data_IF_969719780597
#
_entry.id   IF_969719780597
#
_cell.length_a   1.000
_cell.length_b   1.000
_cell.length_c   1.000
_cell.angle_alpha   90.00
_cell.angle_beta   90.00
_cell.angle_gamma   90.00
#
_symmetry.space_group_name_H-M   'P 1'
#
loop_
_entity.id
_entity.type
_entity.pdbx_description
1 polymer ?
#
# COMPACT_ATOMS: atom_id res chain seq x y z
N UNK A 1 -6.78 4.64 11.45
CA UNK A 1 -7.06 4.37 9.34
C UNK A 1 -8.89 4.92 9.27
N UNK A 2 -9.07 5.89 8.84
CA UNK A 2 -9.99 6.41 8.14
C UNK A 2 -10.08 5.19 7.21
N UNK A 3 -11.64 4.30 6.84
CA UNK A 3 -11.56 3.95 5.25
C UNK A 3 -12.93 3.31 4.76
N UNK A 4 -13.50 3.87 3.74
CA UNK A 4 -15.11 2.94 3.66
C UNK A 4 -15.99 4.27 3.49
N UNK A 5 -15.18 5.84 3.85
CA UNK A 5 -16.16 6.97 4.54
C UNK A 5 -16.93 7.81 3.23
N UNK A 6 -18.43 7.27 3.19
CA UNK A 6 -19.47 7.38 2.09
C UNK A 6 -20.59 8.01 2.59
N UNK A 7 -21.59 8.68 1.68
CA UNK A 7 -22.77 9.07 2.28
C UNK A 7 -23.54 8.67 0.93
N UNK A 8 -24.73 8.55 1.42
CA UNK A 8 -25.81 7.80 0.65
C UNK A 8 -26.01 8.81 -0.26
N UNK A 9 -26.20 8.80 -2.11
CA UNK A 9 -26.27 10.22 -2.55
C UNK A 9 -27.80 11.51 -1.79
N UNK A 10 -28.57 10.27 -1.80
CA UNK A 10 -29.72 11.77 -1.12
C UNK A 10 -29.98 12.26 0.30
N UNK A 11 -28.57 11.89 0.76
CA UNK A 11 -27.99 12.58 1.99
C UNK A 11 -26.52 13.69 1.98
N UNK A 12 -26.37 13.78 0.78
CA UNK A 12 -24.82 14.41 0.24
C UNK A 12 -25.25 15.75 0.19
N UNK A 13 -24.36 16.33 0.95
CA UNK A 13 -24.22 18.16 0.98
C UNK A 13 -25.28 18.82 2.39
N UNK A 14 -25.61 17.48 2.85
CA UNK A 14 -26.33 18.03 4.54
C UNK A 14 -25.22 17.88 5.42
N UNK A 15 -24.32 17.52 5.64
CA UNK A 15 -23.02 18.31 6.54
C UNK A 15 -23.00 16.43 7.40
N UNK A 16 -23.35 15.55 6.68
CA UNK A 16 -23.14 14.15 7.63
C UNK A 16 -22.03 13.26 8.00
N UNK A 17 -21.30 13.80 6.56
CA UNK A 17 -20.17 13.20 7.00
C UNK A 17 -18.84 13.85 7.57
N UNK A 18 -19.53 15.25 7.78
CA UNK A 18 -18.65 16.33 8.74
C UNK A 18 -19.11 15.71 10.12
N UNK A 19 -20.66 15.35 10.63
CA UNK A 19 -20.38 15.25 11.81
C UNK A 19 -19.93 13.87 12.11
N UNK A 20 -20.24 12.78 11.10
CA UNK A 20 -19.67 11.20 11.76
C UNK A 20 -18.10 11.96 11.82
N UNK A 21 -17.45 12.51 11.05
CA UNK A 21 -16.06 12.64 11.17
C UNK A 21 -15.37 13.24 12.75
N UNK A 22 -16.74 13.71 12.66
CA UNK A 22 -16.43 15.15 14.51
C UNK A 22 -16.47 13.92 15.58
N UNK A 23 -17.81 13.49 15.18
CA UNK A 23 -18.12 12.05 16.06
C UNK A 23 -17.11 11.12 16.68
N UNK A 24 -16.59 10.49 15.34
CA UNK A 24 -15.32 10.07 15.42
C UNK A 24 -14.00 10.59 16.11
N UNK A 25 -13.45 11.49 15.95
CA UNK A 25 -12.34 12.32 16.53
C UNK A 25 -12.66 12.21 17.92
N UNK A 26 -13.64 12.95 18.36
CA UNK A 26 -14.15 12.36 19.19
C UNK A 26 -13.37 11.78 20.58
N UNK A 27 -14.49 10.42 19.97
CA UNK A 27 -14.07 8.60 20.15
C UNK A 27 -12.55 8.46 20.00
N UNK A 28 -12.30 8.81 19.15
CA UNK A 28 -10.01 8.33 18.62
C UNK A 28 -10.05 9.03 19.79
N UNK A 29 -10.19 10.32 20.54
CA UNK A 29 -9.49 11.26 21.43
C UNK A 29 -9.71 11.03 22.56
N UNK A 30 -10.91 10.21 23.31
CA UNK A 30 -11.06 8.99 23.97
C UNK A 30 -10.24 7.93 24.39
N UNK A 31 -10.50 7.30 23.30
CA UNK A 31 -9.16 6.29 23.06
C UNK A 31 -8.02 5.99 23.28
N UNK A 32 -7.33 6.98 23.69
CA UNK A 32 -5.76 7.60 23.59
C UNK A 32 -5.24 7.64 21.67
N UNK A 33 -6.13 7.73 20.69
CA UNK A 33 -5.72 7.36 19.76
C UNK A 33 -4.49 8.90 19.15
N UNK A 34 -3.50 8.88 18.53
CA UNK A 34 -3.02 9.96 18.41
C UNK A 34 -3.13 10.97 17.03
N UNK A 35 -2.68 10.10 16.57
CA UNK A 35 -3.16 10.14 14.91
C UNK A 35 -4.65 10.09 14.08
N UNK A 36 -4.96 10.11 13.46
CA UNK A 36 -5.90 9.81 12.18
C UNK A 36 -5.13 10.32 11.13
N UNK A 37 -5.23 8.60 9.83
CA UNK A 37 -4.61 8.80 8.83
C UNK A 37 -5.92 8.45 7.76
N UNK A 38 -5.89 8.85 6.70
CA UNK A 38 -6.54 8.67 5.56
C UNK A 38 -5.77 8.58 3.82
N UNK A 39 -6.29 7.87 2.84
CA UNK A 39 -6.29 8.08 1.37
C UNK A 39 -7.00 8.67 0.86
N UNK A 40 -7.39 9.55 0.46
CA UNK A 40 -8.54 10.35 -0.48
C UNK A 40 -8.34 9.46 -1.60
N UNK A 41 -10.18 8.93 -1.85
CA UNK A 41 -10.38 8.10 -3.16
C UNK A 41 -10.06 9.03 -4.24
N UNK A 42 -10.50 10.68 -4.14
CA UNK A 42 -10.56 11.34 -5.93
C UNK A 42 -9.40 12.46 -5.07
N UNK A 43 -8.87 13.52 -6.17
CA UNK A 43 -8.08 14.37 -5.90
C UNK A 43 -9.06 15.70 -5.21
N UNK A 44 -9.94 15.98 -5.59
CA UNK A 44 -10.90 16.99 -4.90
C UNK A 44 -10.90 16.57 -3.39
N UNK A 45 -10.83 15.49 -2.86
CA UNK A 45 -10.77 14.73 -1.15
C UNK A 45 -10.21 15.42 -0.76
N UNK A 46 -8.80 15.73 -1.12
CA UNK A 46 -7.47 16.82 -0.72
C UNK A 46 -8.23 17.52 0.65
N UNK A 47 -8.97 18.35 -0.51
CA UNK A 47 -9.17 19.88 0.05
C UNK A 47 -10.52 19.72 0.91
N UNK A 48 -11.12 18.59 0.86
CA UNK A 48 -12.40 17.73 1.79
C UNK A 48 -11.69 17.87 2.78
N UNK A 49 -10.75 17.21 3.11
CA UNK A 49 -10.48 16.42 4.22
C UNK A 49 -9.51 17.86 4.83
N UNK A 50 -8.68 18.47 4.02
CA UNK A 50 -8.04 19.70 4.58
C UNK A 50 -8.97 20.47 5.60
N UNK A 51 -10.13 21.06 4.91
CA UNK A 51 -10.69 21.62 6.00
C UNK A 51 -11.57 21.44 7.40
N UNK A 52 -11.28 19.61 7.31
CA UNK A 52 -11.46 18.53 8.95
C UNK A 52 -10.09 18.79 9.49
N UNK A 53 -8.81 19.28 8.74
CA UNK A 53 -7.73 19.50 9.49
C UNK A 53 -7.06 18.05 9.54
N UNK A 54 -6.82 17.61 8.37
CA UNK A 54 -6.05 17.02 7.84
C UNK A 54 -4.77 17.93 7.17
N UNK A 55 -3.79 17.41 6.88
CA UNK A 55 -2.48 17.40 6.41
C UNK A 55 -2.03 16.49 5.21
N UNK A 56 -1.66 16.85 4.26
CA UNK A 56 -1.17 15.95 3.05
C UNK A 56 0.52 15.84 3.42
N UNK A 57 1.07 15.05 4.16
CA UNK A 57 2.02 14.18 4.93
C UNK A 57 2.93 13.73 3.93
N UNK A 58 1.52 12.34 3.50
CA UNK A 58 2.31 10.76 2.66
C UNK A 58 2.15 11.35 1.18
N UNK A 59 3.64 10.87 0.85
CA UNK A 59 4.22 11.06 -1.07
C UNK A 59 4.19 9.63 -1.44
N UNK A 60 4.16 9.48 -2.71
CA UNK A 60 4.47 8.58 -3.59
C UNK A 60 5.41 8.76 -4.74
N UNK A 61 6.29 7.98 -5.15
CA UNK A 61 6.95 8.37 -6.61
C UNK A 61 6.45 7.46 -7.77
N UNK A 62 6.62 7.43 -9.07
CA UNK A 62 6.91 6.21 -9.73
C UNK A 62 7.52 6.03 -10.87
N UNK A 63 7.26 5.08 -10.79
CA UNK A 63 8.72 4.59 -11.81
C UNK A 63 8.36 3.09 -12.93
N UNK A 64 8.14 3.48 -14.08
CA UNK A 64 8.22 2.57 -14.95
C UNK A 64 9.15 1.46 -15.33
N UNK A 65 8.69 0.17 -14.89
CA UNK A 65 9.84 -1.15 -15.39
C UNK A 65 9.73 -1.75 -16.30
N UNK A 66 10.60 -1.88 -17.04
CA UNK A 66 10.39 -3.17 -18.20
C UNK A 66 10.79 -4.40 -17.77
N UNK A 67 9.82 -4.95 -17.64
CA UNK A 67 10.20 -6.62 -17.02
C UNK A 67 11.28 -7.52 -17.80
N UNK A 68 12.01 -8.25 -16.76
CA UNK A 68 13.19 -8.88 -17.22
C UNK A 68 13.02 -10.22 -18.96
N UNK A 69 13.21 -10.08 -19.48
CA UNK A 69 12.62 -11.21 -20.94
C UNK A 69 13.13 -12.60 -20.35
N UNK A 70 14.61 -12.75 -19.72
CA UNK A 70 14.98 -13.49 -20.03
C UNK A 70 15.33 -14.34 -18.50
N UNK A 71 15.26 -15.48 -18.28
CA UNK A 71 15.94 -16.23 -17.21
C UNK A 71 16.76 -16.15 -16.13
N UNK A 72 16.66 -16.03 -14.85
CA UNK A 72 17.60 -15.15 -13.84
C UNK A 72 18.77 -16.45 -13.96
N UNK A 73 20.29 -15.40 -14.13
CA UNK A 73 21.08 -16.76 -13.68
C UNK A 73 21.22 -16.99 -12.31
N UNK A 74 20.54 -16.15 -11.20
CA UNK A 74 20.47 -17.31 -10.03
C UNK A 74 19.34 -18.28 -9.95
N UNK A 75 19.17 -19.18 -9.50
CA UNK A 75 18.18 -20.09 -8.96
C UNK A 75 17.39 -19.27 -8.01
N UNK A 76 16.26 -19.00 -7.79
CA UNK A 76 15.81 -18.47 -7.12
C UNK A 76 13.93 -18.68 -7.67
N UNK A 77 13.86 -19.91 -6.86
CA UNK A 77 12.61 -20.11 -6.54
C UNK A 77 11.47 -19.18 -6.47
N UNK A 78 10.29 -18.46 -7.25
CA UNK A 78 9.44 -17.64 -7.45
C UNK A 78 7.90 -18.50 -7.47
N UNK A 79 7.01 -17.75 -6.43
CA UNK A 79 5.59 -18.66 -6.54
C UNK A 79 4.37 -17.60 -6.21
N UNK A 80 3.46 -17.56 -6.78
CA UNK A 80 2.53 -16.83 -6.18
C UNK A 80 1.51 -17.54 -5.39
N UNK A 81 1.03 -16.53 -3.96
CA UNK A 81 0.74 -17.03 -3.10
C UNK A 81 -0.55 -16.87 -2.87
N UNK A 82 -1.91 -17.42 -2.78
CA UNK A 82 -3.18 -16.95 -2.92
C UNK A 82 -4.25 -16.84 -1.55
N UNK A 83 -2.90 -17.40 -0.56
CA UNK A 83 -3.44 -17.57 1.09
C UNK A 83 -2.75 -16.96 1.48
N UNK A 84 -3.14 -16.10 2.95
CA UNK A 84 -2.65 -15.74 4.23
C UNK A 84 -0.83 -16.66 4.41
N UNK A 85 -0.01 -16.32 4.39
CA UNK A 85 0.77 -17.42 5.26
C UNK A 85 1.49 -15.96 6.26
N UNK A 86 1.39 -16.36 7.86
CA UNK A 86 2.17 -15.50 8.99
C UNK A 86 3.71 -15.37 8.58
N UNK A 87 4.26 -16.03 8.23
CA UNK A 87 6.02 -15.85 7.84
C UNK A 87 5.89 -15.17 6.32
N UNK A 88 5.21 -14.78 5.50
CA UNK A 88 4.98 -13.55 4.50
C UNK A 88 4.66 -12.27 5.12
N UNK A 89 3.74 -11.93 6.26
CA UNK A 89 3.34 -10.91 6.87
C UNK A 89 4.59 -10.67 7.42
N UNK A 90 5.14 -11.52 8.43
CA UNK A 90 6.60 -10.85 9.34
C UNK A 90 7.60 -10.52 8.40
N UNK A 91 7.79 -10.78 7.21
CA UNK A 91 9.15 -10.99 6.54
C UNK A 91 8.47 -9.23 5.87
N UNK A 92 7.26 -8.95 5.67
CA UNK A 92 6.59 -7.59 4.93
C UNK A 92 7.01 -6.80 5.87
N UNK A 93 6.14 -7.24 7.29
CA UNK A 93 6.24 -5.83 8.52
C UNK A 93 7.76 -5.66 8.95
N UNK A 94 8.54 -6.41 8.76
CA UNK A 94 10.01 -6.11 9.43
C UNK A 94 10.34 -4.97 8.23
N UNK A 95 10.16 -5.43 6.65
CA UNK A 95 10.81 -4.73 5.99
C UNK A 95 10.24 -3.23 5.83
N UNK A 96 9.28 -3.03 6.20
CA UNK A 96 8.32 -2.07 6.44
C UNK A 96 8.54 -0.86 7.33
N UNK A 97 8.88 -1.68 8.65
CA UNK A 97 9.31 -0.94 9.57
C UNK A 97 10.41 -0.21 9.52
N UNK A 98 12.00 -0.73 8.86
CA UNK A 98 12.85 -0.06 8.52
C UNK A 98 12.68 1.12 7.86
N UNK A 99 11.96 1.29 7.32
CA UNK A 99 10.99 2.81 6.36
C UNK A 99 10.55 3.55 7.58
N UNK A 100 11.03 4.68 7.23
CA UNK A 100 10.68 5.95 8.02
C UNK A 100 9.13 6.54 7.54
N UNK A 101 8.87 7.36 8.01
CA UNK A 101 7.43 7.46 8.09
C UNK A 101 5.91 6.58 6.86
N UNK A 102 6.67 5.03 7.72
CA UNK A 102 5.72 4.03 6.92
C UNK A 102 4.46 3.46 8.02
N UNK A 103 3.68 3.26 7.53
CA UNK A 103 2.08 3.00 8.02
C UNK A 103 2.21 1.41 7.91
N UNK A 104 2.20 0.80 9.45
CA UNK A 104 2.29 -0.95 9.29
C UNK A 104 1.25 -1.32 9.26
N UNK A 105 1.15 -2.58 8.90
CA UNK A 105 0.16 -3.07 8.72
C UNK A 105 0.12 -4.26 9.89
N UNK A 106 -1.11 -4.27 10.64
CA UNK A 106 -1.60 -5.48 11.70
C UNK A 106 -1.67 -6.73 11.06
N UNK A 107 -1.78 -7.86 11.80
CA UNK A 107 -2.07 -8.81 11.26
C UNK A 107 -3.16 -9.13 10.39
N UNK A 108 -3.84 -8.88 10.93
CA UNK A 108 -5.69 -8.36 10.86
C UNK A 108 -6.23 -7.46 9.25
N UNK A 109 -4.82 -6.74 9.74
CA UNK A 109 -5.08 -5.48 8.44
C UNK A 109 -4.24 -6.63 7.14
N UNK A 110 -3.13 -7.41 7.43
CA UNK A 110 -2.79 -8.13 6.16
C UNK A 110 -3.90 -9.34 5.27
N UNK A 111 -3.89 -9.83 6.30
CA UNK A 111 -5.37 -10.70 6.32
C UNK A 111 -6.87 -9.99 5.03
N UNK A 112 -7.27 -8.80 5.62
CA UNK A 112 -7.65 -8.09 4.49
C UNK A 112 -6.79 -8.04 3.32
N UNK A 113 -5.94 -7.52 3.51
CA UNK A 113 -5.02 -7.25 1.74
C UNK A 113 -5.03 -8.47 1.21
N UNK A 114 -4.73 -9.40 1.79
CA UNK A 114 -4.82 -11.19 0.75
C UNK A 114 -6.56 -11.02 0.45
N UNK A 115 -7.30 -10.55 1.29
CA UNK A 115 -8.50 -10.78 0.18
C UNK A 115 -9.09 -10.26 -0.54
N UNK A 116 -8.76 -8.80 -0.13
CA UNK A 116 -8.81 -7.89 -1.35
C UNK A 116 -8.36 -7.85 -2.50
N UNK A 117 -6.78 -8.68 -2.81
CA UNK A 117 -6.23 -9.15 -3.90
C UNK A 117 -6.74 -10.01 -4.51
N UNK A 118 -7.24 -10.85 -4.01
CA UNK A 118 -8.10 -12.45 -4.27
C UNK A 118 -9.47 -11.58 -5.47
N UNK A 119 -10.00 -10.57 -4.89
CA UNK A 119 -11.08 -9.99 -5.32
C UNK A 119 -10.98 -9.11 -6.11
N UNK A 120 -10.13 -8.18 -6.34
CA UNK A 120 -9.22 -7.59 -7.55
C UNK A 120 -8.49 -8.13 -8.43
N UNK A 121 -8.30 -9.79 -8.22
CA UNK A 121 -7.76 -10.05 -9.58
C UNK A 121 -5.88 -9.22 -9.24
N UNK A 122 -5.56 -8.99 -7.84
CA UNK A 122 -4.05 -8.99 -7.94
C UNK A 122 -3.02 -10.79 -7.62
N UNK A 123 -2.18 -10.13 -7.23
CA UNK A 123 -1.16 -11.27 -6.95
C UNK A 123 0.24 -10.59 -5.96
N UNK A 124 0.23 -11.88 -4.92
CA UNK A 124 1.28 -12.09 -3.73
C UNK A 124 1.83 -12.71 -4.64
N UNK A 125 3.44 -12.44 -4.88
CA UNK A 125 4.63 -13.16 -5.60
C UNK A 125 5.83 -13.57 -4.44
N UNK A 126 6.22 -14.39 -3.56
CA UNK A 126 7.23 -14.72 -3.03
C UNK A 126 8.39 -15.51 -3.61
N UNK A 127 9.66 -14.91 -3.61
CA UNK A 127 11.03 -15.43 -3.68
C UNK A 127 11.40 -16.00 -2.21
N UNK A 128 12.23 -17.47 -2.57
CA UNK A 128 12.67 -18.51 -1.81
C UNK A 128 14.18 -18.67 -2.31
N UNK A 129 15.08 -18.98 -1.38
CA UNK A 129 15.72 -19.47 -1.45
C UNK A 129 16.43 -20.30 -0.59
N UNK A 130 16.65 -21.60 -0.54
CA UNK A 130 16.68 -22.26 0.77
C UNK A 130 15.32 -22.75 1.77
N UNK A 131 14.38 -22.41 1.14
CA UNK A 131 13.39 -22.13 2.18
C UNK A 131 12.96 -21.14 2.54
N UNK A 132 14.18 -19.96 2.77
CA UNK A 132 13.80 -18.68 3.10
C UNK A 132 13.27 -18.03 2.37
N UNK A 133 12.31 -16.81 2.97
CA UNK A 133 11.70 -15.75 2.44
C UNK A 133 13.33 -14.88 2.10
N UNK A 134 13.68 -14.15 0.59
CA UNK A 134 14.68 -13.37 0.45
C UNK A 134 13.88 -12.20 -0.29
N UNK A 135 12.65 -12.47 -0.72
CA UNK A 135 11.98 -11.65 -1.26
C UNK A 135 10.57 -11.59 -1.53
N UNK A 136 9.40 -10.43 -1.49
CA UNK A 136 7.89 -10.52 -1.81
C UNK A 136 7.51 -9.46 -2.52
N UNK A 137 6.67 -9.37 -3.16
CA UNK A 137 6.15 -8.44 -4.11
C UNK A 137 4.34 -8.58 -4.21
N UNK A 138 3.59 -7.31 -3.75
CA UNK A 138 2.47 -7.12 -4.26
C UNK A 138 2.25 -6.29 -5.88
N UNK A 139 1.17 -6.99 -6.44
CA UNK A 139 0.85 -6.56 -7.57
C UNK A 139 -0.74 -6.00 -7.70
N UNK A 140 -1.08 -5.03 -8.11
CA UNK A 140 -2.73 -5.00 -8.40
C UNK A 140 -2.84 -4.68 -10.04
N UNK A 141 -3.90 -5.07 -10.71
CA UNK A 141 -4.20 -4.87 -11.91
C UNK A 141 -4.97 -3.56 -11.66
N UNK A 142 -4.70 -2.50 -12.65
CA UNK A 142 -4.83 -1.06 -12.97
C UNK A 142 -5.98 -1.38 -13.92
N UNK A 143 -6.15 -0.03 -14.60
CA UNK A 143 -7.39 -0.15 -15.93
C UNK A 143 -6.39 -0.26 -16.71
N UNK A 144 -5.49 0.36 -17.20
CA UNK A 144 -4.62 0.29 -18.37
C UNK A 144 -3.32 -0.71 -18.44
N UNK A 145 -2.53 -0.64 -16.90
CA UNK A 145 -1.37 -1.41 -16.54
C UNK A 145 -1.73 -1.85 -15.44
N UNK A 146 -0.37 -3.08 -15.34
CA UNK A 146 -0.29 -3.13 -13.39
C UNK A 146 0.77 -2.93 -12.92
N UNK A 147 0.31 -2.42 -11.58
CA UNK A 147 1.17 -1.61 -10.82
C UNK A 147 2.41 -2.19 -9.60
N UNK A 148 3.35 -2.75 -9.31
CA UNK A 148 3.98 -2.92 -8.06
C UNK A 148 3.51 -1.62 -7.26
N UNK A 149 2.60 -1.94 -6.36
CA UNK A 149 2.28 -1.51 -5.10
C UNK A 149 3.47 -1.69 -4.01
N UNK A 150 3.86 -2.97 -4.09
CA UNK A 150 5.14 -3.03 -2.93
C UNK A 150 5.99 -4.33 -3.20
N UNK A 151 7.33 -3.75 -3.27
CA UNK A 151 8.70 -4.37 -3.85
C UNK A 151 9.90 -4.51 -3.24
N UNK A 152 9.76 -5.59 -2.16
CA UNK A 152 11.00 -6.04 -0.93
C UNK A 152 12.15 -7.36 -1.50
N UNK A 153 13.12 -6.84 -1.98
CA UNK A 153 13.82 -7.96 -2.34
C UNK A 153 15.08 -7.71 -1.71
N UNK A 154 15.72 -8.79 -0.95
CA UNK A 154 17.12 -8.85 -0.47
C UNK A 154 18.07 -8.27 -1.23
N UNK A 155 18.32 -8.58 -2.61
CA UNK A 155 19.53 -8.51 -3.57
C UNK A 155 18.78 -8.35 -4.84
N UNK A 156 19.42 -7.63 -5.78
CA UNK A 156 19.11 -7.55 -7.46
C UNK A 156 19.20 -8.78 -8.17
N UNK A 157 19.25 -10.05 -7.76
CA UNK A 157 18.83 -11.17 -8.21
C UNK A 157 17.72 -11.34 -7.02
N UNK A 158 17.51 -11.46 -6.57
CA UNK A 158 15.87 -11.47 -5.93
C UNK A 158 15.09 -10.48 -6.58
N UNK A 159 15.08 -9.69 -6.89
CA UNK A 159 13.98 -8.47 -7.17
C UNK A 159 13.97 -8.35 -9.36
N UNK A 160 15.46 -8.91 -9.64
CA UNK A 160 15.04 -9.28 -10.72
C UNK A 160 14.14 -10.86 -11.48
N UNK A 161 14.59 -11.59 -10.38
CA UNK A 161 13.58 -13.01 -10.27
C UNK A 161 12.16 -12.45 -9.52
N UNK A 162 11.85 -11.79 -8.85
CA UNK A 162 10.33 -11.32 -8.67
C UNK A 162 9.97 -10.90 -9.93
N UNK A 163 10.48 -10.05 -10.91
CA UNK A 163 9.57 -9.10 -11.88
C UNK A 163 9.61 -10.41 -13.20
N UNK A 164 10.60 -11.44 -13.26
CA UNK A 164 10.92 -11.92 -14.16
C UNK A 164 9.76 -13.26 -13.88
N UNK A 165 9.01 -13.40 -12.63
CA UNK A 165 7.93 -14.25 -12.71
C UNK A 165 6.65 -13.92 -13.05
N UNK A 166 6.47 -12.53 -12.47
CA UNK A 166 5.73 -11.36 -12.79
C UNK A 166 5.23 -11.36 -14.39
N UNK A 167 6.36 -11.63 -15.06
CA UNK A 167 6.40 -11.41 -16.00
C UNK A 167 5.40 -12.61 -16.97
N UNK A 168 6.35 -13.51 -16.64
CA UNK A 168 5.94 -14.88 -17.00
C UNK A 168 4.67 -15.22 -16.57
N UNK A 169 3.91 -14.99 -15.72
CA UNK A 169 2.57 -15.21 -14.99
C UNK A 169 1.37 -14.07 -15.31
N UNK A 170 1.84 -13.33 -15.87
CA UNK A 170 1.01 -11.96 -16.30
C UNK A 170 1.30 -11.65 -18.10
N UNK A 171 2.30 -11.66 -18.84
CA UNK A 171 2.46 -11.74 -20.27
C UNK A 171 2.74 -10.29 -20.33
N UNK A 172 2.31 -8.99 -19.04
CA UNK A 172 2.79 -7.82 -19.19
C UNK A 172 4.38 -7.95 -19.49
N UNK A 173 4.71 -6.63 -20.39
CA UNK A 173 6.25 -6.46 -20.42
C UNK A 173 6.52 -5.00 -19.97
N UNK A 174 5.36 -4.33 -19.46
CA UNK A 174 6.12 -3.14 -18.84
C UNK A 174 4.91 -2.61 -17.47
N UNK A 175 5.06 -2.01 -16.03
CA UNK A 175 4.65 -2.05 -15.20
C UNK A 175 4.85 -0.62 -14.62
N UNK A 176 3.82 0.04 -14.14
CA UNK A 176 4.67 1.14 -12.79
C UNK A 176 4.43 0.64 -11.32
N UNK A 177 5.68 0.50 -11.11
CA UNK A 177 6.07 0.53 -9.41
C UNK A 177 5.78 1.95 -8.56
N UNK A 178 5.16 1.96 -7.78
CA UNK A 178 4.96 2.94 -6.50
C UNK A 178 6.65 2.92 -5.87
N UNK A 179 7.25 3.94 -5.51
CA UNK A 179 7.97 4.41 -4.49
C UNK A 179 7.56 4.61 -3.63
N UNK A 180 8.86 5.07 -2.46
CA UNK A 180 8.83 5.76 -1.34
C UNK A 180 8.82 7.12 -2.14
N UNK A 181 8.54 8.34 -1.32
CA UNK A 181 9.06 9.42 -2.41
C UNK A 181 10.94 9.63 -2.07
N UNK A 182 11.33 10.02 -2.73
CA UNK A 182 12.24 10.24 -3.68
C UNK A 182 12.51 11.82 -4.33
N UNK A 183 13.12 12.74 -3.72
CA UNK A 183 13.86 14.31 -3.99
C UNK A 183 14.33 14.51 -5.30
N UNK A 184 14.61 13.54 -6.61
CA UNK A 184 15.02 13.45 -7.88
C UNK A 184 13.67 12.66 -8.70
N UNK A 185 12.65 12.46 -7.85
CA UNK A 185 11.34 12.08 -8.87
C UNK A 185 10.33 13.09 -8.51
N UNK A 186 9.62 13.27 -9.69
CA UNK A 186 8.15 13.82 -8.92
C UNK A 186 7.22 12.98 -8.36
N UNK A 187 7.07 13.83 -7.20
CA UNK A 187 6.31 13.11 -6.36
C UNK A 187 4.93 13.28 -6.32
N UNK A 188 3.89 12.70 -6.11
CA UNK A 188 2.75 12.67 -5.91
C UNK A 188 1.74 12.60 -4.70
N UNK A 189 0.58 13.46 -3.79
CA UNK A 189 0.01 12.64 -2.92
C UNK A 189 -0.45 11.72 -2.94
N UNK A 190 -0.04 11.14 -1.70
CA UNK A 190 -1.12 9.93 -1.51
C UNK A 190 -1.82 9.76 0.23
N UNK A 191 -1.44 10.43 1.11
CA UNK A 191 -2.30 10.51 2.01
C UNK A 191 -2.56 11.74 2.97
N UNK A 192 -2.89 11.55 4.35
CA UNK A 192 -3.16 12.77 4.91
C UNK A 192 -3.48 12.00 6.35
N UNK A 193 -2.72 12.76 7.03
CA UNK A 193 -3.00 12.77 8.73
C UNK A 193 -3.48 13.90 9.13
N UNK A 194 -3.96 13.58 9.97
CA UNK A 194 -4.99 14.43 11.51
C UNK A 194 -3.98 14.15 12.77
N UNK A 195 -3.88 15.44 13.88
CA UNK A 195 -3.30 15.19 15.03
C UNK A 195 -4.76 15.06 15.77
N UNK A 196 -4.65 13.97 16.66
CA UNK A 196 -6.24 13.65 17.49
C UNK A 196 -5.72 14.07 18.71
N UNK A 197 -4.75 13.84 19.25
CA UNK A 197 -4.19 14.25 20.19
C UNK A 197 -2.79 14.84 20.84
N UNK A 198 -2.93 16.52 20.60
CA UNK A 198 -2.21 17.03 20.55
C UNK A 198 -1.28 17.46 22.05
N UNK A 199 -1.46 16.45 22.85
CA UNK A 199 -0.95 17.17 24.07
C UNK A 199 0.13 15.83 24.31
N UNK A 200 0.65 14.60 23.88
CA UNK A 200 1.09 13.72 23.67
C UNK A 200 1.87 13.07 22.50
N UNK A 201 1.95 14.18 21.30
CA UNK A 201 2.45 14.21 19.92
C UNK A 201 4.03 15.57 20.22
#
# INVERSE_FOLDING_TARGET
YISGACTHPDFRSKGVMRELLSQSFARMLRNGVHFSTLIPAEPWLFDYYARMGYASVFKYSTKEIVLPEFIPAKEIAVSVVPEFQEEIYSYLNKKLSERACCIQHTLEDFQVIMTDLAISGGYLFVARQENEIKGVTIIYKGDKHIIINELCAEDKDVEYSLLYAIRQHTGYKRMVQLLPPEDQQPQHPLGMARIINAKEV
#
